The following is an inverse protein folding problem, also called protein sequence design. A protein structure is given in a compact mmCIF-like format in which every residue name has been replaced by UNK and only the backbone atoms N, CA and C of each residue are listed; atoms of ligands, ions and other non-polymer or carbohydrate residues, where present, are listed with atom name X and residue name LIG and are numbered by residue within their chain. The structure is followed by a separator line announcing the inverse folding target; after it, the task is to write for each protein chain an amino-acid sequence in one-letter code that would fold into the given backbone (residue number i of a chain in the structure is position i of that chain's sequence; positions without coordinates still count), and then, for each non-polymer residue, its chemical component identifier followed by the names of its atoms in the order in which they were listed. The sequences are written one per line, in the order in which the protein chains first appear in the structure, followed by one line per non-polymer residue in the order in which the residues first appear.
data_IF_388443667897
#
_entry.id   IF_388443667897
#
_cell.length_a   1.000
_cell.length_b   1.000
_cell.length_c   1.000
_cell.angle_alpha   90.00
_cell.angle_beta   90.00
_cell.angle_gamma   90.00
#
_symmetry.space_group_name_H-M   'P 1'
#
loop_
_entity.id
_entity.type
_entity.pdbx_description
1 polymer ?
#
# COMPACT_ATOMS: atom_id res chain seq x y z
N UNK A 1 -23.53 -6.52 -50.58
CA UNK A 1 -21.93 -5.96 -50.74
C UNK A 1 -22.06 -4.40 -50.80
N UNK A 2 -21.47 -3.81 -49.30
CA UNK A 2 -20.35 -3.92 -48.26
C UNK A 2 -20.84 -3.26 -46.85
N UNK A 3 -20.31 -3.68 -45.70
CA UNK A 3 -21.02 -2.52 -44.75
C UNK A 3 -19.98 -1.48 -44.50
N UNK A 4 -20.11 -0.16 -44.89
CA UNK A 4 -19.56 1.07 -44.26
C UNK A 4 -19.18 0.96 -43.08
N UNK A 5 -17.70 0.29 -42.79
CA UNK A 5 -17.70 0.77 -40.98
C UNK A 5 -17.10 2.15 -41.19
N UNK A 6 -17.43 3.28 -40.98
CA UNK A 6 -17.00 4.95 -40.65
C UNK A 6 -15.60 5.08 -40.01
N UNK A 7 -15.20 5.90 -40.36
CA UNK A 7 -13.44 5.70 -39.74
C UNK A 7 -13.61 6.51 -38.06
N UNK A 8 -14.82 6.30 -37.61
CA UNK A 8 -14.62 6.79 -36.43
C UNK A 8 -14.87 5.16 -35.44
N UNK A 9 -15.64 4.75 -35.77
CA UNK A 9 -15.62 3.42 -35.72
C UNK A 9 -14.05 2.76 -35.36
N UNK A 10 -13.17 2.68 -36.01
CA UNK A 10 -12.37 2.35 -35.96
C UNK A 10 -11.51 2.95 -35.22
N UNK A 11 -11.41 4.03 -35.02
CA UNK A 11 -10.51 4.78 -33.97
C UNK A 11 -11.22 4.35 -32.87
N UNK A 12 -11.97 4.22 -32.66
CA UNK A 12 -12.88 3.89 -31.26
C UNK A 12 -12.72 2.45 -30.55
N UNK A 13 -12.71 1.78 -31.80
CA UNK A 13 -12.11 0.35 -31.43
C UNK A 13 -10.64 0.25 -31.07
N UNK A 14 -9.64 0.96 -31.52
CA UNK A 14 -8.14 1.13 -31.41
C UNK A 14 -7.76 1.44 -30.59
N UNK A 15 -8.64 2.65 -29.33
CA UNK A 15 -8.47 3.51 -28.10
C UNK A 15 -8.96 2.19 -27.21
N UNK A 16 -9.97 1.40 -27.63
CA UNK A 16 -10.40 0.59 -26.64
C UNK A 16 -9.14 -0.52 -26.49
N UNK A 17 -8.88 -1.07 -27.39
CA UNK A 17 -7.46 -1.75 -27.36
C UNK A 17 -6.86 -1.80 -26.44
N UNK A 18 -6.32 -0.07 -26.68
CA UNK A 18 -4.93 0.26 -26.23
C UNK A 18 -5.21 0.50 -24.86
N UNK A 19 -6.13 1.08 -24.48
CA UNK A 19 -7.05 1.39 -23.17
C UNK A 19 -7.02 -0.26 -22.26
N UNK A 20 -7.90 -1.37 -22.76
CA UNK A 20 -7.67 -3.29 -22.43
C UNK A 20 -6.32 -3.25 -22.31
N UNK A 21 -4.97 -3.06 -23.13
CA UNK A 21 -4.07 -3.63 -23.00
C UNK A 21 -3.36 -2.83 -21.67
N UNK A 22 -3.04 -1.71 -21.99
CA UNK A 22 -2.83 -0.67 -20.90
C UNK A 22 -3.36 -1.03 -19.40
N UNK A 23 -4.36 -1.64 -19.32
CA UNK A 23 -5.13 -1.87 -18.08
C UNK A 23 -4.25 -3.34 -17.64
N UNK A 24 -4.59 -3.87 -18.74
CA UNK A 24 -3.90 -5.61 -18.27
C UNK A 24 -2.66 -5.73 -17.86
N UNK A 25 -1.58 -4.90 -18.34
CA UNK A 25 -0.23 -4.59 -18.47
C UNK A 25 -0.19 -3.89 -17.15
N UNK A 26 -1.30 -3.00 -16.44
CA UNK A 26 -0.78 -2.08 -15.04
C UNK A 26 -1.40 -3.36 -14.38
N UNK A 27 -2.49 -4.52 -14.29
CA UNK A 27 -2.96 -5.16 -13.30
C UNK A 27 -1.59 -6.46 -13.04
N UNK A 28 -0.88 -6.68 -14.31
CA UNK A 28 -0.12 -7.86 -14.35
C UNK A 28 1.19 -7.45 -13.30
N UNK A 29 1.54 -5.41 -13.53
CA UNK A 29 2.56 -5.29 -12.80
C UNK A 29 2.20 -5.29 -11.90
N UNK A 30 1.16 -4.99 -10.68
CA UNK A 30 0.08 -4.76 -9.41
C UNK A 30 0.85 -6.22 -8.82
N UNK A 31 0.43 -7.39 -9.72
CA UNK A 31 0.61 -8.67 -9.43
C UNK A 31 1.31 -9.26 -9.30
N UNK A 32 2.64 -8.98 -9.71
CA UNK A 32 4.27 -9.30 -9.59
C UNK A 32 4.79 -8.27 -8.67
N UNK A 33 4.48 -7.53 -8.01
CA UNK A 33 4.78 -6.82 -6.84
C UNK A 33 5.52 -7.59 -6.12
N UNK A 34 6.50 -7.13 -5.52
CA UNK A 34 7.61 -8.28 -4.27
C UNK A 34 6.60 -8.33 -2.81
N UNK A 35 7.30 -9.57 -2.47
CA UNK A 35 6.55 -9.40 -0.83
C UNK A 35 6.94 -8.14 -0.07
N UNK A 36 6.44 -8.09 0.60
CA UNK A 36 6.51 -7.13 1.68
C UNK A 36 8.03 -7.05 2.77
N UNK A 37 8.68 -5.93 2.52
CA UNK A 37 9.67 -6.07 3.45
C UNK A 37 9.72 -5.19 4.69
N UNK A 38 8.95 -5.08 4.95
CA UNK A 38 8.90 -4.33 6.28
C UNK A 38 8.60 -5.40 7.65
N UNK A 39 8.85 -4.90 8.80
CA UNK A 39 8.63 -5.95 9.84
C UNK A 39 7.32 -6.07 10.27
N UNK A 40 6.36 -6.75 10.59
CA UNK A 40 5.25 -6.46 11.81
C UNK A 40 5.23 -6.21 13.00
N UNK A 41 4.57 -5.45 13.80
CA UNK A 41 4.28 -5.14 14.81
C UNK A 41 5.13 -6.25 15.78
N UNK A 42 5.91 -6.08 16.35
CA UNK A 42 6.25 -7.32 17.42
C UNK A 42 4.60 -7.95 18.04
N UNK A 43 4.99 -8.90 19.00
CA UNK A 43 3.58 -9.26 19.55
C UNK A 43 3.95 -10.20 20.88
N UNK A 44 4.88 -8.80 21.52
CA UNK A 44 5.72 -9.07 23.03
C UNK A 44 4.46 -7.90 24.23
N UNK A 45 5.14 -8.03 25.45
CA UNK A 45 4.73 -7.40 26.40
C UNK A 45 3.94 -5.89 26.59
N UNK A 46 5.40 -5.07 25.25
CA UNK A 46 5.04 -3.70 25.52
C UNK A 46 4.20 -3.55 24.55
N UNK A 47 3.98 -4.39 23.09
CA UNK A 47 3.53 -4.15 22.60
C UNK A 47 2.02 -4.60 21.75
N UNK A 48 1.71 -5.81 23.19
CA UNK A 48 0.27 -6.67 23.33
C UNK A 48 -0.71 -5.20 23.21
N UNK A 49 -0.51 -4.13 23.93
CA UNK A 49 -1.82 -3.44 24.17
C UNK A 49 -1.87 -2.67 22.65
N UNK A 50 -0.96 -2.51 21.83
CA UNK A 50 -1.83 -1.85 21.01
C UNK A 50 -2.17 -2.49 19.79
N UNK A 51 -1.65 -4.44 19.79
CA UNK A 51 -2.73 -4.93 19.08
C UNK A 51 -4.15 -5.16 19.41
N UNK A 52 -4.43 -4.95 20.64
CA UNK A 52 -5.56 -4.51 21.43
C UNK A 52 -6.80 -3.33 20.94
N UNK A 53 -6.17 -2.31 20.75
CA UNK A 53 -6.82 -1.42 20.02
C UNK A 53 -7.31 -1.18 18.90
N UNK A 54 -8.76 -1.26 18.97
CA UNK A 54 -9.31 -1.91 17.62
C UNK A 54 -9.27 -0.22 16.26
N UNK A 55 -9.31 0.96 17.02
CA UNK A 55 -8.97 1.73 15.86
C UNK A 55 -7.19 1.66 15.66
N UNK A 56 -6.32 1.62 14.11
CA UNK A 56 -5.45 1.50 14.39
C UNK A 56 -5.19 2.72 14.27
N UNK A 57 -5.68 4.20 13.98
CA UNK A 57 -4.64 5.37 13.54
C UNK A 57 -5.15 5.84 15.07
N UNK A 58 -5.72 5.64 16.33
CA UNK A 58 -6.04 5.46 17.38
C UNK A 58 -4.58 5.27 18.27
N UNK A 59 -4.18 3.40 17.72
CA UNK A 59 -3.16 3.06 18.24
C UNK A 59 -1.99 3.58 17.99
N UNK A 60 -1.21 4.19 16.48
CA UNK A 60 -0.15 4.72 15.71
C UNK A 60 0.09 6.17 16.78
N UNK A 61 -1.20 6.74 16.93
CA UNK A 61 -0.69 8.21 18.23
C UNK A 61 0.50 7.70 19.55
N UNK A 62 0.44 6.45 19.96
CA UNK A 62 1.17 6.21 20.75
C UNK A 62 2.79 5.96 20.43
N UNK A 63 2.93 5.42 19.27
CA UNK A 63 3.85 4.63 19.29
C UNK A 63 5.26 5.42 19.44
N UNK A 64 5.09 7.08 18.92
CA UNK A 64 6.09 8.18 18.44
C UNK A 64 6.49 8.08 20.57
N UNK A 65 5.43 7.91 21.22
CA UNK A 65 6.54 8.07 22.60
C UNK A 65 7.47 7.14 23.06
N UNK A 66 7.96 5.90 22.14
CA UNK A 66 9.01 5.30 22.47
C UNK A 66 10.07 5.25 20.86
N UNK A 67 9.06 5.34 19.86
CA UNK A 67 9.63 6.05 18.49
C UNK A 67 10.03 7.12 18.17
N UNK A 68 9.86 8.00 18.78
CA UNK A 68 10.45 9.42 18.56
C UNK A 68 11.71 9.63 18.41
N UNK A 69 12.43 10.77 18.09
CA UNK A 69 13.67 11.26 17.85
C UNK A 69 14.32 11.06 19.34
N UNK A 70 13.24 11.44 20.60
CA UNK A 70 13.87 11.69 21.63
C UNK A 70 13.69 9.95 22.54
N UNK A 71 12.86 9.65 21.48
CA UNK A 71 12.12 8.01 22.53
C UNK A 71 13.62 7.10 22.92
N UNK A 72 13.11 6.12 23.33
CA UNK A 72 13.53 4.49 24.25
C UNK A 72 14.70 4.23 22.76
N UNK A 73 13.69 3.76 21.53
CA UNK A 73 13.63 2.96 20.56
C UNK A 73 13.62 3.97 19.34
N UNK A 74 14.46 4.97 19.05
CA UNK A 74 14.19 6.12 17.82
C UNK A 74 14.34 5.33 16.33
N UNK A 75 13.47 5.96 15.55
CA UNK A 75 13.22 5.33 14.01
C UNK A 75 14.97 5.24 13.32
N UNK A 76 14.92 4.72 12.65
CA UNK A 76 16.32 4.70 11.87
C UNK A 76 16.16 6.15 10.86
N UNK A 77 17.34 6.76 10.47
CA UNK A 77 17.43 7.96 9.24
C UNK A 77 16.44 7.49 8.55
N UNK A 78 16.40 6.80 7.85
CA UNK A 78 16.10 6.47 6.51
C UNK A 78 14.64 6.17 7.02
N UNK A 79 13.97 6.23 7.64
CA UNK A 79 12.86 5.85 8.14
C UNK A 79 11.54 6.61 7.50
N UNK A 80 10.62 6.53 6.08
CA UNK A 80 9.77 7.43 6.37
C UNK A 80 8.93 8.09 6.97
N UNK A 81 8.36 9.38 6.63
CA UNK A 81 7.61 10.34 7.52
C UNK A 81 6.59 9.04 8.47
N UNK A 82 6.80 9.43 9.57
CA UNK A 82 5.82 8.58 10.70
C UNK A 82 4.63 8.87 11.00
N UNK A 83 3.33 8.76 9.98
CA UNK A 83 2.24 9.46 10.19
C UNK A 83 1.13 8.29 9.91
N UNK A 84 1.76 6.71 9.78
CA UNK A 84 1.03 6.13 9.43
C UNK A 84 1.63 4.37 9.42
N UNK A 85 1.91 4.51 11.07
CA UNK A 85 2.79 3.15 11.50
C UNK A 85 2.39 1.98 11.05
N UNK A 86 1.04 1.37 11.17
CA UNK A 86 0.52 0.24 10.98
C UNK A 86 0.10 0.10 10.17
N UNK A 87 0.38 0.65 8.91
CA UNK A 87 0.19 0.86 7.20
C UNK A 87 1.50 -0.14 7.05
N UNK A 88 2.35 0.20 7.12
CA UNK A 88 3.57 -0.79 6.89
C UNK A 88 3.91 -2.20 8.13
N UNK A 89 3.84 -1.77 8.97
CA UNK A 89 4.08 -2.62 10.14
C UNK A 89 2.37 -3.44 10.66
N UNK A 90 2.37 -3.99 10.11
CA UNK A 90 0.86 -4.79 10.16
C UNK A 90 1.34 -5.62 11.74
N UNK A 91 -0.10 -5.64 12.15
CA UNK A 91 -0.54 -6.58 13.45
C UNK A 91 -0.41 -8.05 12.95
N UNK A 92 -1.03 -8.48 11.95
CA UNK A 92 -1.32 -9.60 11.20
C UNK A 92 0.14 -10.30 10.87
N UNK A 93 0.94 -10.55 11.54
CA UNK A 93 2.67 -10.98 11.50
C UNK A 93 2.34 -12.78 11.82
#
# INVERSE_FOLDING_TARGET
MSPDRSPKKNRLKRLNIAFALLSITVLLFLLLAPEETTTPLPVDEIHLPFHRITDKKEAETHCQRCHGPTGEAPLPDDHPPPYRCLFCHKRDG
#
